data_IF_475938530832
#
_entry.id   IF_475938530832
#
_cell.length_a   1.000
_cell.length_b   1.000
_cell.length_c   1.000
_cell.angle_alpha   90.00
_cell.angle_beta   90.00
_cell.angle_gamma   90.00
#
_symmetry.space_group_name_H-M   'P 1'
#
loop_
_entity.id
_entity.type
_entity.pdbx_description
1 polymer ?
#
# COMPACT_ATOMS: atom_id res chain seq x y z
N UNK A 1 -3.56 16.99 8.47
CA UNK A 1 -3.02 16.69 7.29
C UNK A 1 -2.99 15.46 7.00
N UNK A 2 -3.62 15.05 5.82
CA UNK A 2 -3.85 13.53 4.97
C UNK A 2 -2.76 13.33 4.94
N UNK A 3 -2.40 11.83 5.16
CA UNK A 3 -1.06 11.47 4.63
C UNK A 3 -0.91 11.05 2.79
N UNK A 4 0.04 11.63 2.06
CA UNK A 4 0.10 11.33 0.92
C UNK A 4 1.15 10.14 0.44
N UNK A 5 1.68 9.74 1.52
CA UNK A 5 2.83 8.78 1.05
C UNK A 5 3.23 7.67 1.52
N UNK A 6 2.25 6.58 1.28
CA UNK A 6 2.31 5.11 1.45
C UNK A 6 3.97 4.54 1.31
N UNK A 7 4.12 3.83 2.26
CA UNK A 7 5.40 3.54 2.63
C UNK A 7 4.98 2.07 3.07
N UNK A 8 5.63 1.44 2.02
CA UNK A 8 5.44 -0.26 1.91
C UNK A 8 6.91 -1.25 2.78
N UNK A 9 6.21 -1.13 3.71
CA UNK A 9 7.59 -2.23 4.75
C UNK A 9 8.01 -3.25 4.34
N UNK A 10 9.45 -3.23 3.90
CA UNK A 10 10.29 -4.51 2.93
C UNK A 10 10.91 -4.62 4.45
N UNK A 11 11.63 -4.00 5.74
CA UNK A 11 12.61 -4.91 6.52
C UNK A 11 11.56 -3.63 7.51
N UNK A 12 12.32 -4.58 8.82
CA UNK A 12 11.90 -3.36 10.51
C UNK A 12 12.84 -1.80 10.41
N UNK A 13 14.01 -1.77 9.46
CA UNK A 13 14.53 -0.69 9.03
C UNK A 13 13.85 0.26 8.25
N UNK A 14 12.65 -0.19 7.55
CA UNK A 14 11.99 0.70 6.60
C UNK A 14 10.91 1.30 7.22
N UNK A 15 10.20 0.50 8.33
CA UNK A 15 9.89 1.28 9.17
C UNK A 15 9.91 2.50 10.34
N UNK A 16 11.53 2.24 11.23
CA UNK A 16 11.84 2.60 11.84
C UNK A 16 12.50 3.72 11.32
N UNK A 17 12.58 3.88 9.62
CA UNK A 17 12.79 5.41 8.74
C UNK A 17 12.29 6.00 8.30
N UNK A 18 10.85 5.49 8.61
CA UNK A 18 9.27 6.17 8.15
C UNK A 18 9.08 6.65 9.59
N UNK A 19 9.15 5.80 10.39
CA UNK A 19 8.67 7.01 11.97
C UNK A 19 9.87 7.93 12.31
N UNK A 20 11.35 7.84 11.71
CA UNK A 20 12.09 8.94 12.32
C UNK A 20 11.88 10.08 11.33
N UNK A 21 11.66 9.99 10.02
CA UNK A 21 11.29 11.05 9.05
C UNK A 21 9.96 11.47 9.62
N UNK A 22 8.60 10.95 9.63
CA UNK A 22 7.61 11.62 9.55
C UNK A 22 7.65 12.41 11.16
N UNK A 23 8.47 11.97 12.54
CA UNK A 23 8.89 12.74 13.17
C UNK A 23 9.30 13.57 13.29
N UNK A 24 10.43 13.85 12.32
CA UNK A 24 11.65 15.04 12.18
C UNK A 24 10.93 16.16 11.09
N UNK A 25 9.66 15.68 10.38
CA UNK A 25 9.22 16.40 9.28
C UNK A 25 7.81 17.28 9.76
N UNK A 26 7.54 16.41 10.44
CA UNK A 26 5.96 16.86 11.22
C UNK A 26 5.08 16.58 10.18
N UNK A 27 5.88 15.51 9.44
CA UNK A 27 4.32 15.27 8.27
C UNK A 27 4.02 13.62 8.17
N UNK A 28 2.52 13.60 8.41
CA UNK A 28 1.65 12.48 8.03
C UNK A 28 2.07 11.25 7.40
N UNK A 29 2.51 10.20 7.50
CA UNK A 29 2.90 9.32 6.50
C UNK A 29 1.40 7.84 6.65
N UNK A 30 1.57 7.19 5.41
CA UNK A 30 1.03 6.10 5.45
C UNK A 30 1.73 4.79 5.50
N UNK A 31 1.49 4.01 6.62
CA UNK A 31 2.71 2.83 6.66
C UNK A 31 1.73 1.68 6.44
N UNK A 32 1.74 0.29 5.21
CA UNK A 32 1.07 -0.17 4.30
C UNK A 32 1.40 -1.55 3.83
N UNK A 33 1.64 -1.92 5.37
CA UNK A 33 2.14 -4.05 5.01
C UNK A 33 0.97 -4.06 4.07
N UNK A 34 1.11 -5.30 3.13
CA UNK A 34 0.94 -6.38 2.53
C UNK A 34 0.50 -7.40 3.04
N UNK A 35 -0.35 -8.20 2.93
CA UNK A 35 -0.61 -9.73 4.28
C UNK A 35 0.20 -10.74 4.12
N UNK A 36 1.16 -10.41 2.92
CA UNK A 36 2.80 -11.24 2.84
C UNK A 36 3.66 -10.79 3.53
N UNK A 37 3.73 -9.57 4.24
CA UNK A 37 5.09 -8.93 5.18
C UNK A 37 4.24 -8.86 6.55
N UNK A 38 3.01 -8.17 6.90
CA UNK A 38 2.60 -8.38 8.37
C UNK A 38 1.18 -9.03 8.30
N UNK A 39 1.11 -9.92 8.82
CA UNK A 39 -0.86 -10.47 8.87
C UNK A 39 -0.94 -11.17 9.96
N UNK A 40 -2.31 -11.84 10.66
CA UNK A 40 -2.55 -12.04 11.47
C UNK A 40 -1.99 -13.16 12.08
N UNK A 41 -1.50 -13.82 13.11
CA UNK A 41 -1.21 -14.96 13.98
C UNK A 41 -1.57 -16.29 13.15
N UNK A 42 -2.79 -16.71 12.64
CA UNK A 42 -3.07 -17.57 12.19
C UNK A 42 -2.65 -17.66 10.43
N UNK A 43 -1.87 -17.12 9.79
CA UNK A 43 -1.88 -16.99 8.50
C UNK A 43 0.11 -16.72 8.62
N UNK A 44 0.06 -17.06 10.11
CA UNK A 44 1.84 -17.14 10.30
C UNK A 44 2.80 -15.29 10.49
N UNK A 45 1.88 -14.58 10.65
CA UNK A 45 2.22 -13.15 10.66
C UNK A 45 3.10 -12.85 9.36
N UNK A 46 3.59 -13.72 8.77
CA UNK A 46 4.17 -12.83 7.52
C UNK A 46 5.95 -12.81 7.63
N UNK A 47 6.66 -12.51 6.44
CA UNK A 47 7.80 -12.68 6.69
C UNK A 47 8.69 -11.41 7.25
N UNK A 48 8.25 -10.35 7.78
CA UNK A 48 8.22 -9.08 8.35
C UNK A 48 9.09 -9.89 9.98
N UNK A 49 8.69 -10.51 10.31
CA UNK A 49 8.54 -11.80 11.55
C UNK A 49 7.49 -10.45 12.80
N UNK A 50 6.37 -10.46 12.47
CA UNK A 50 5.58 -9.80 13.05
C UNK A 50 3.94 -10.23 13.19
N UNK A 51 3.49 -10.66 13.76
CA UNK A 51 1.95 -10.42 13.39
C UNK A 51 1.16 -9.00 13.89
N UNK A 52 0.27 -8.88 13.09
CA UNK A 52 -0.51 -7.79 12.76
C UNK A 52 -0.92 -6.99 14.06
N UNK A 53 -0.84 -7.38 14.93
CA UNK A 53 -0.92 -6.99 16.65
C UNK A 53 0.83 -6.45 17.22
N UNK A 54 1.57 -7.24 16.70
CA UNK A 54 2.73 -7.03 17.38
C UNK A 54 3.52 -5.93 16.28
N UNK A 55 3.14 -5.57 14.92
CA UNK A 55 3.68 -4.51 14.33
C UNK A 55 2.86 -3.45 15.01
N UNK A 56 1.19 -3.47 14.98
CA UNK A 56 0.86 -2.02 15.58
C UNK A 56 1.04 -1.60 16.90
N UNK A 57 1.27 -2.47 17.73
CA UNK A 57 1.98 -2.05 19.17
C UNK A 57 3.67 -1.47 18.71
N UNK A 58 4.34 -2.39 17.80
CA UNK A 58 5.91 -1.52 18.01
C UNK A 58 5.57 -0.17 17.19
N UNK A 59 4.90 0.20 16.21
CA UNK A 59 4.55 1.56 15.76
C UNK A 59 4.26 2.48 16.81
N UNK A 60 3.27 2.25 17.21
CA UNK A 60 2.23 3.22 19.00
C UNK A 60 3.26 3.24 19.29
N UNK A 61 4.20 2.51 19.85
CA UNK A 61 5.06 2.85 20.44
C UNK A 61 5.89 3.75 20.49
N UNK A 62 6.63 4.00 19.23
CA UNK A 62 7.42 4.53 18.63
C UNK A 62 6.62 5.88 17.99
N UNK A 63 5.47 6.20 17.75
CA UNK A 63 4.60 7.27 17.35
C UNK A 63 4.00 7.81 18.50
N UNK A 64 4.45 8.47 19.61
CA UNK A 64 3.87 9.58 20.46
C UNK A 64 2.61 10.42 19.70
N UNK A 65 2.95 11.06 18.60
CA UNK A 65 2.43 11.79 18.01
C UNK A 65 1.68 11.38 16.92
N UNK A 66 1.25 10.55 16.44
CA UNK A 66 -0.12 9.72 15.61
C UNK A 66 0.01 10.44 14.45
N UNK A 67 1.54 10.35 13.88
CA UNK A 67 1.81 10.75 12.71
C UNK A 67 2.01 9.44 11.44
N UNK A 68 1.98 8.54 11.94
CA UNK A 68 1.87 7.49 11.00
C UNK A 68 0.21 6.86 11.13
N UNK A 69 -0.40 6.69 9.78
CA UNK A 69 -1.08 6.22 9.60
C UNK A 69 -0.97 3.95 9.45
N UNK A 70 -1.44 3.31 10.35
CA UNK A 70 -1.54 2.33 9.92
C UNK A 70 -2.67 1.48 8.71
N UNK A 71 -2.07 0.79 7.78
CA UNK A 71 -2.87 0.59 6.61
C UNK A 71 -2.83 -0.90 5.99
N UNK A 72 -3.69 -1.55 5.55
CA UNK A 72 -3.37 -2.38 4.90
C UNK A 72 -3.55 -2.38 3.38
N UNK A 73 -2.24 -2.86 2.67
CA UNK A 73 -1.78 -3.37 1.03
C UNK A 73 -2.52 -4.33 0.65
N UNK A 74 -3.38 -4.27 -0.67
CA UNK A 74 -3.63 -5.46 -1.34
C UNK A 74 -4.30 -6.63 -0.42
N UNK A 75 -5.31 -6.73 0.26
CA UNK A 75 -6.00 -7.17 1.19
C UNK A 75 -6.59 -8.60 0.55
N UNK A 76 -7.21 -8.43 -1.17
CA UNK A 76 -8.04 -9.36 -1.55
C UNK A 76 -7.61 -10.85 -1.61
N UNK A 77 -8.25 -11.85 -2.45
CA UNK A 77 -8.48 -13.23 -2.36
C UNK A 77 -7.37 -13.37 -2.83
N UNK A 78 -6.44 -14.66 -2.83
CA UNK A 78 -5.82 -15.64 -3.05
C UNK A 78 -4.05 -14.92 -3.34
N UNK A 79 -4.08 -13.60 -2.90
CA UNK A 79 -3.06 -12.58 -2.69
C UNK A 79 -1.93 -13.22 -1.04
N UNK A 80 -2.63 -14.07 -0.42
CA UNK A 80 -1.64 -14.61 0.87
C UNK A 80 -1.72 -16.27 0.37
N UNK A 81 -0.10 -16.66 0.57
CA UNK A 81 -0.09 -18.03 0.17
C UNK A 81 -0.55 -18.75 0.85
N UNK A 82 -1.36 -19.03 2.03
CA UNK A 82 -2.07 -19.86 2.78
C UNK A 82 -3.60 -20.32 2.17
N UNK A 83 -3.63 -19.27 1.10
CA UNK A 83 -5.06 -19.26 0.14
C UNK A 83 -4.80 -20.28 -1.21
N UNK A 84 -3.31 -20.45 -1.40
CA UNK A 84 -2.81 -21.00 -2.53
C UNK A 84 -3.61 -22.42 -3.07
N UNK A 85 -4.67 -22.88 -2.15
CA UNK A 85 -5.05 -24.27 -1.97
C UNK A 85 -6.84 -24.05 -2.19
N UNK A 86 -7.11 -22.97 -1.27
CA UNK A 86 -8.69 -22.58 -1.81
C UNK A 86 -9.51 -22.32 -2.93
N UNK A 87 -10.37 -23.23 -3.36
CA UNK A 87 -10.81 -23.39 -4.44
C UNK A 87 -12.40 -22.89 -4.48
N UNK A 88 -12.43 -22.40 -3.25
CA UNK A 88 -14.34 -21.86 -3.15
C UNK A 88 -13.65 -20.04 -3.51
N UNK A 89 -14.63 -19.43 -4.19
CA UNK A 89 -14.05 -17.81 -3.58
C UNK A 89 -14.73 -17.12 -2.33
N UNK A 90 -16.05 -18.13 -1.74
CA UNK A 90 -16.22 -17.50 -0.82
C UNK A 90 -15.21 -17.89 0.86
N UNK A 91 -14.50 -19.20 0.41
CA UNK A 91 -13.62 -19.32 1.61
C UNK A 91 -12.34 -18.47 1.55
N UNK A 92 -12.29 -17.98 0.03
CA UNK A 92 -10.87 -17.06 -0.53
C UNK A 92 -11.46 -15.16 0.30
N UNK A 93 -12.50 -15.55 0.28
CA UNK A 93 -13.43 -14.26 1.09
C UNK A 93 -13.05 -14.19 2.49
N UNK A 94 -13.71 -15.16 3.10
CA UNK A 94 -13.55 -15.50 4.32
C UNK A 94 -12.07 -15.54 5.04
N UNK A 95 -11.64 -15.94 4.31
CA UNK A 95 -9.74 -15.54 4.59
C UNK A 95 -9.13 -13.98 4.38
N UNK A 96 -9.52 -13.10 3.86
CA UNK A 96 -9.11 -11.87 3.64
C UNK A 96 -10.29 -11.40 4.75
N UNK A 97 -11.95 -11.66 4.85
CA UNK A 97 -12.12 -11.05 6.05
C UNK A 97 -11.59 -11.41 7.69
N UNK A 98 -10.56 -12.70 7.82
CA UNK A 98 -10.32 -12.48 8.97
C UNK A 98 -8.76 -11.63 9.05
N UNK A 99 -8.05 -11.57 7.79
CA UNK A 99 -6.99 -11.01 8.33
C UNK A 99 -7.43 -9.09 8.32
N UNK A 100 -8.27 -8.84 7.69
CA UNK A 100 -8.98 -7.58 7.74
C UNK A 100 -9.39 -7.75 9.19
N UNK A 101 -10.09 -8.23 9.95
CA UNK A 101 -10.48 -8.43 11.41
C UNK A 101 -9.34 -7.71 12.25
N UNK A 102 -8.16 -8.90 11.87
CA UNK A 102 -7.07 -8.78 12.80
C UNK A 102 -6.85 -6.92 12.55
N UNK A 103 -6.79 -6.49 11.85
CA UNK A 103 -6.19 -5.06 10.82
C UNK A 103 -6.88 -4.36 11.95
N UNK A 104 -8.63 -4.18 11.97
CA UNK A 104 -9.07 -3.71 12.63
C UNK A 104 -9.41 -3.81 14.19
N UNK A 105 -8.53 -5.07 14.81
CA UNK A 105 -8.56 -5.17 16.21
C UNK A 105 -7.53 -4.30 16.49
N UNK A 106 -6.29 -4.68 15.63
CA UNK A 106 -5.15 -3.55 15.73
C UNK A 106 -5.25 -1.89 15.37
N UNK A 107 -6.42 -1.83 15.45
CA UNK A 107 -6.60 -0.70 14.86
C UNK A 107 -5.94 0.42 14.21
N UNK A 108 -5.53 -0.18 12.38
CA UNK A 108 -5.24 0.06 11.25
C UNK A 108 -6.92 0.98 10.87
N UNK A 109 -6.20 2.11 10.33
CA UNK A 109 -6.94 3.66 9.74
C UNK A 109 -7.49 3.10 8.59
N UNK A 110 -7.03 2.16 7.36
CA UNK A 110 -7.05 2.00 6.20
C UNK A 110 -6.95 0.60 5.31
N UNK A 111 -7.99 0.24 5.12
CA UNK A 111 -8.31 -1.32 4.46
C UNK A 111 -8.28 -0.58 3.05
N UNK A 112 -7.38 -1.43 2.14
CA UNK A 112 -6.85 -1.62 0.57
C UNK A 112 -7.67 -3.50 0.37
N UNK A 113 -8.59 -3.27 0.02
CA UNK A 113 -9.94 -3.86 -0.62
C UNK A 113 -9.06 -4.44 -2.17
N UNK A 114 -8.81 -4.97 -2.28
CA UNK A 114 -8.21 -5.28 -4.20
C UNK A 114 -8.58 -6.79 -4.30
N UNK A 115 -9.41 -6.90 -5.60
CA UNK A 115 -10.25 -8.06 -6.01
C UNK A 115 -9.96 -8.76 -7.17
N UNK A 116 -8.63 -8.07 -8.05
CA UNK A 116 -8.52 -8.54 -9.23
C UNK A 116 -8.01 -9.70 -9.15
N UNK A 117 -7.23 -10.21 -8.40
CA UNK A 117 -6.62 -11.71 -8.52
C UNK A 117 -7.47 -12.66 -8.99
N UNK A 118 -7.17 -13.73 -9.34
CA UNK A 118 -7.97 -14.92 -9.69
C UNK A 118 -7.25 -15.75 -8.75
N UNK A 119 -7.60 -16.96 -9.16
CA UNK A 119 -6.70 -18.27 -8.40
C UNK A 119 -5.35 -18.53 -9.12
N UNK A 120 -4.74 -19.18 -7.75
CA UNK A 120 -3.19 -19.65 -8.59
C UNK A 120 -3.08 -20.26 -9.80
N UNK A 121 -2.47 -19.58 -10.33
CA UNK A 121 -2.08 -20.24 -12.11
C UNK A 121 -3.18 -19.71 -13.12
N UNK A 122 -4.40 -19.19 -12.43
CA UNK A 122 -4.93 -19.09 -13.83
C UNK A 122 -5.20 -17.10 -14.09
N UNK A 123 -4.59 -16.42 -13.57
CA UNK A 123 -3.99 -14.93 -13.33
C UNK A 123 -5.12 -13.93 -12.93
N UNK A 124 -5.55 -12.94 -12.72
CA UNK A 124 -6.58 -12.17 -12.76
C UNK A 124 -7.79 -12.21 -13.48
N UNK A 125 -8.72 -11.92 -12.71
CA UNK A 125 -9.77 -12.33 -13.18
C UNK A 125 -10.56 -10.76 -14.03
N UNK A 126 -11.68 -11.04 -14.42
CA UNK A 126 -12.90 -10.10 -15.24
C UNK A 126 -12.78 -8.86 -14.37
N UNK A 127 -12.68 -7.47 -14.96
CA UNK A 127 -13.16 -6.84 -14.07
C UNK A 127 -14.69 -6.75 -13.18
N UNK A 128 -15.38 -7.67 -13.88
CA UNK A 128 -16.97 -7.36 -13.73
C UNK A 128 -17.03 -8.42 -12.31
N UNK A 129 -15.78 -9.26 -12.35
CA UNK A 129 -15.83 -10.71 -11.35
C UNK A 129 -15.44 -10.06 -10.15
N UNK A 130 -13.91 -8.78 -10.25
CA UNK A 130 -13.74 -8.22 -9.26
C UNK A 130 -14.21 -7.31 -8.89
N UNK A 131 -15.36 -6.37 -9.70
CA UNK A 131 -16.14 -5.88 -8.75
C UNK A 131 -16.99 -6.24 -7.52
N UNK A 132 -17.58 -7.00 -8.58
CA UNK A 132 -18.46 -8.12 -7.70
C UNK A 132 -18.05 -8.63 -6.25
N UNK A 133 -17.09 -9.43 -6.38
CA UNK A 133 -15.85 -9.76 -5.25
C UNK A 133 -16.02 -8.94 -4.31
N UNK A 134 -15.53 -7.61 -4.70
CA UNK A 134 -14.80 -6.52 -4.12
C UNK A 134 -16.41 -5.48 -3.12
N UNK A 135 -17.66 -5.78 -3.60
CA UNK A 135 -18.90 -4.71 -3.26
C UNK A 135 -18.66 -6.26 -1.99
N UNK A 136 -18.90 -7.15 -2.38
CA UNK A 136 -19.43 -8.24 -1.16
C UNK A 136 -18.16 -8.28 0.47
N UNK A 137 -17.30 -8.13 -0.48
CA UNK A 137 -16.19 -8.02 0.26
C UNK A 137 -15.52 -6.80 1.66
N UNK A 138 -16.37 -5.55 0.78
CA UNK A 138 -16.30 -3.99 1.25
C UNK A 138 -17.87 -4.13 2.32
N UNK A 139 -18.68 -5.26 1.82
CA UNK A 139 -19.64 -4.98 2.64
C UNK A 139 -19.48 -5.76 4.02
N UNK A 140 -18.98 -6.82 3.88
CA UNK A 140 -18.59 -7.57 5.27
C UNK A 140 -17.60 -7.04 6.00
N UNK A 141 -16.70 -6.52 5.46
CA UNK A 141 -15.51 -5.60 5.96
C UNK A 141 -16.15 -4.36 6.76
N UNK A 142 -16.99 -3.87 6.13
CA UNK A 142 -17.78 -2.30 6.54
C UNK A 142 -18.62 -3.30 7.94
N UNK A 143 -19.52 -4.30 7.85
CA UNK A 143 -20.17 -5.16 9.37
C UNK A 143 -19.14 -5.26 10.32
N UNK A 144 -18.03 -5.99 9.72
CA UNK A 144 -17.00 -5.86 11.17
C UNK A 144 -16.65 -4.98 11.42
N UNK A 145 -16.35 -3.98 11.01
CA UNK A 145 -15.97 -2.80 11.13
C UNK A 145 -17.17 -1.55 12.40
N UNK A 146 -18.30 -1.83 11.71
CA UNK A 146 -19.29 -1.16 12.66
C UNK A 146 -19.98 -2.48 14.11
N UNK A 147 -19.42 -3.10 13.47
CA UNK A 147 -19.96 -4.43 14.89
C UNK A 147 -18.66 -3.79 16.06
N UNK A 148 -17.43 -3.51 15.88
CA UNK A 148 -16.35 -3.32 17.06
C UNK A 148 -16.27 -1.86 17.14
N UNK A 149 -17.26 -0.67 16.36
CA UNK A 149 -16.53 0.56 16.34
C UNK A 149 -15.54 1.30 16.11
N UNK A 150 -14.83 0.51 15.24
CA UNK A 150 -14.22 0.92 14.50
C UNK A 150 -13.86 2.09 13.51
N UNK A 151 -13.51 3.30 13.42
CA UNK A 151 -13.22 4.27 12.28
C UNK A 151 -12.29 3.60 11.46
N UNK A 152 -12.46 3.51 10.47
CA UNK A 152 -11.69 2.42 9.12
C UNK A 152 -11.94 3.36 7.41
N UNK A 153 -11.06 4.10 7.11
CA UNK A 153 -11.21 4.16 5.75
C UNK A 153 -11.17 3.19 4.74
N UNK A 154 -11.63 3.05 3.95
CA UNK A 154 -11.43 2.14 2.54
C UNK A 154 -10.69 2.28 1.41
N UNK A 155 -9.67 1.17 0.78
CA UNK A 155 -8.97 2.36 -0.26
C UNK A 155 -9.48 0.63 -1.37
N UNK A 156 -9.88 1.16 -2.71
CA UNK A 156 -10.05 0.01 -3.33
C UNK A 156 -9.14 -0.59 -4.91
N UNK A 157 -9.30 -2.02 -5.04
CA UNK A 157 -8.68 -2.04 -6.45
C UNK A 157 -9.19 -3.01 -6.92
N UNK A 158 -9.45 -2.85 -8.21
CA UNK A 158 -10.19 -4.24 -8.97
C UNK A 158 -9.74 -4.21 -10.52
N UNK A 159 -8.73 -3.84 -10.85
CA UNK A 159 -8.14 -4.40 -11.85
C UNK A 159 -6.83 -4.64 -11.57
N UNK A 160 -5.88 -5.66 -12.62
CA UNK A 160 -4.72 -6.06 -12.50
C UNK A 160 -3.26 -4.67 -12.71
N UNK A 161 -2.51 -5.05 -12.23
CA UNK A 161 -1.60 -4.48 -12.74
C UNK A 161 -0.57 -4.68 -13.79
N UNK A 162 -0.58 -2.86 -14.63
CA UNK A 162 0.09 -2.69 -15.90
C UNK A 162 0.85 -2.21 -16.48
N UNK A 163 1.79 -2.01 -17.42
CA UNK A 163 2.42 -0.99 -17.43
C UNK A 163 2.12 0.53 -18.29
N UNK A 164 0.74 0.06 -18.91
CA UNK A 164 -0.29 1.22 -19.22
C UNK A 164 -1.11 2.09 -18.30
N UNK A 165 -2.00 3.19 -18.35
CA UNK A 165 -2.71 3.55 -17.80
C UNK A 165 -4.06 2.73 -18.31
N UNK A 166 -4.95 2.86 -17.68
CA UNK A 166 -6.74 2.32 -17.83
C UNK A 166 -6.92 3.25 -18.59
N UNK A 167 -8.21 2.69 -19.61
CA UNK A 167 -8.97 3.43 -20.24
C UNK A 167 -9.84 4.22 -19.70
N UNK A 168 -9.71 5.44 -19.48
CA UNK A 168 -10.82 6.16 -18.39
C UNK A 168 -12.46 5.92 -19.08
N UNK A 169 -12.75 5.39 -19.97
CA UNK A 169 -14.55 5.29 -20.10
C UNK A 169 -14.54 3.80 -19.35
N UNK A 170 -14.16 2.55 -19.66
CA UNK A 170 -13.87 1.47 -18.74
C UNK A 170 -13.32 1.59 -17.50
N UNK A 171 -12.95 2.74 -16.92
CA UNK A 171 -12.65 2.97 -15.51
C UNK A 171 -13.48 3.66 -15.01
N UNK A 172 -14.49 4.23 -15.85
CA UNK A 172 -15.38 5.24 -15.20
C UNK A 172 -16.48 4.19 -14.65
N UNK A 173 -16.87 3.55 -15.99
CA UNK A 173 -17.91 2.53 -16.09
C UNK A 173 -17.55 1.42 -14.89
N UNK A 174 -16.82 0.73 -14.34
CA UNK A 174 -16.09 -0.15 -13.77
C UNK A 174 -16.48 0.40 -12.14
N UNK A 175 -15.28 1.74 -12.02
CA UNK A 175 -15.83 2.48 -10.83
C UNK A 175 -17.54 2.93 -10.38
N UNK A 176 -18.37 3.23 -11.23
CA UNK A 176 -19.34 4.12 -10.96
C UNK A 176 -20.55 2.36 -10.46
N UNK A 177 -20.38 1.14 -11.34
CA UNK A 177 -20.65 0.00 -10.74
C UNK A 177 -20.37 -0.72 -9.06
N UNK A 178 -19.21 -0.22 -8.99
CA UNK A 178 -18.49 -0.07 -7.50
C UNK A 178 -19.13 0.47 -6.48
N UNK A 179 -19.32 1.34 -6.84
CA UNK A 179 -19.72 2.86 -5.67
C UNK A 179 -21.26 2.80 -5.12
N UNK A 180 -22.10 2.33 -6.60
CA UNK A 180 -23.17 1.93 -6.13
C UNK A 180 -23.37 0.91 -5.37
N UNK A 181 -22.51 -0.27 -5.67
CA UNK A 181 -22.85 -1.40 -4.99
C UNK A 181 -22.29 -1.54 -3.49
N UNK A 182 -21.07 -0.66 -3.27
CA UNK A 182 -20.78 -0.08 -1.80
C UNK A 182 -21.56 0.20 -1.27
N UNK A 183 -22.65 1.67 -1.74
CA UNK A 183 -23.40 2.47 -1.12
C UNK A 183 -24.88 1.65 -1.08
N UNK A 184 -25.23 0.83 -1.73
CA UNK A 184 -26.63 -0.42 -1.75
C UNK A 184 -26.44 -1.11 -0.51
N UNK A 185 -25.25 -1.61 0.17
CA UNK A 185 -24.97 -1.77 0.74
C UNK A 185 -24.74 -0.68 2.06
N UNK A 186 -24.90 -0.08 1.96
CA UNK A 186 -25.07 0.92 3.39
C UNK A 186 -23.66 1.57 3.81
N UNK A 187 -22.69 0.71 3.21
CA UNK A 187 -21.01 1.14 3.23
C UNK A 187 -20.73 3.00 2.89
N UNK A 188 -19.62 3.43 3.76
CA UNK A 188 -19.74 4.73 3.02
C UNK A 188 -18.29 4.18 2.02
N UNK A 189 -18.80 5.41 0.97
CA UNK A 189 -17.57 5.56 -0.29
C UNK A 189 -16.11 5.38 0.06
N UNK A 190 -15.32 4.86 -0.59
CA UNK A 190 -14.27 4.41 -0.29
C UNK A 190 -13.43 6.06 -0.50
N UNK A 191 -12.45 5.97 0.64
CA UNK A 191 -10.96 7.06 0.28
C UNK A 191 -10.39 7.14 -1.03
N UNK A 192 -10.24 6.44 -1.23
CA UNK A 192 -9.10 6.14 -2.14
C UNK A 192 -9.18 4.83 -3.52
N UNK A 193 -9.20 4.91 -4.72
CA UNK A 193 -9.38 3.99 -5.59
C UNK A 193 -7.81 4.05 -6.55
N UNK A 194 -7.66 2.79 -6.89
CA UNK A 194 -6.32 2.66 -7.25
C UNK A 194 -6.38 2.32 -8.68
N UNK A 195 -5.45 2.98 -9.61
CA UNK A 195 -5.97 2.69 -11.27
C UNK A 195 -4.19 2.53 -11.32
N UNK A 196 -4.22 2.05 -12.54
CA UNK A 196 -3.08 2.38 -13.18
C UNK A 196 -2.57 3.62 -13.59
N UNK A 197 -1.56 4.11 -13.40
CA UNK A 197 -1.13 5.95 -13.55
C UNK A 197 0.31 5.63 -15.01
N UNK A 198 0.71 4.23 -15.30
CA UNK A 198 1.22 4.55 -16.18
C UNK A 198 3.13 4.11 -15.18
N UNK A 199 2.73 3.19 -14.31
CA UNK A 199 3.79 3.31 -13.05
C UNK A 199 4.01 1.77 -13.26
N UNK A 200 4.80 1.17 -13.13
CA UNK A 200 5.49 -0.03 -12.75
C UNK A 200 6.71 -0.67 -12.77
N UNK A 201 7.39 -1.04 -11.33
CA UNK A 201 8.46 -1.54 -10.81
C UNK A 201 8.80 -2.84 -11.51
N UNK A 202 9.94 -2.77 -12.41
CA UNK A 202 10.68 -4.35 -12.63
C UNK A 202 12.06 -4.15 -12.38
N UNK A 203 12.62 -5.26 -12.28
CA UNK A 203 14.51 -4.76 -11.82
C UNK A 203 14.81 -3.95 -10.74
N UNK A 204 15.58 -2.96 -11.15
CA UNK A 204 15.81 -2.01 -10.59
C UNK A 204 15.71 -0.59 -10.89
N UNK A 205 14.32 -0.26 -11.65
CA UNK A 205 13.72 1.08 -12.29
C UNK A 205 12.09 0.85 -12.11
N UNK A 206 11.48 1.62 -12.67
CA UNK A 206 10.27 1.95 -13.26
C UNK A 206 10.26 1.53 -14.59
N UNK A 207 9.11 0.82 -15.30
CA UNK A 207 9.01 0.19 -16.85
C UNK A 207 7.80 0.63 -17.36
N UNK A 208 6.94 1.66 -16.59
CA UNK A 208 5.51 1.78 -16.81
C UNK A 208 5.77 3.03 -17.96
N UNK A 209 4.62 2.76 -18.54
CA UNK A 209 4.47 3.51 -19.60
C UNK A 209 4.73 5.66 -19.68
N UNK A 210 4.81 5.72 -18.54
CA UNK A 210 5.19 7.02 -17.94
C UNK A 210 6.35 7.54 -18.32
N UNK A 211 7.27 6.13 -18.40
CA UNK A 211 8.99 6.67 -18.75
C UNK A 211 9.29 6.37 -19.89
N UNK A 212 8.09 6.32 -20.98
CA UNK A 212 8.40 6.33 -22.21
C UNK A 212 8.54 8.02 -22.73
N UNK A 213 9.66 8.56 -22.86
CA UNK A 213 9.45 9.82 -23.58
C UNK A 213 8.58 10.68 -24.37
N UNK A 214 7.75 9.50 -25.22
CA UNK A 214 7.14 9.66 -26.68
C UNK A 214 5.72 9.61 -26.20
N UNK A 215 5.33 8.93 -25.62
CA UNK A 215 3.81 8.64 -24.49
C UNK A 215 3.68 9.40 -22.98
N UNK A 216 4.50 9.78 -22.17
CA UNK A 216 4.62 10.18 -21.22
C UNK A 216 3.67 11.42 -21.29
N UNK A 217 3.54 12.52 -22.05
CA UNK A 217 2.82 13.26 -21.94
C UNK A 217 1.27 12.93 -22.33
N UNK A 218 0.81 12.08 -23.05
CA UNK A 218 -0.28 11.31 -23.51
C UNK A 218 -0.73 10.73 -21.88
N UNK A 219 -0.04 10.22 -21.24
CA UNK A 219 -0.23 9.42 -19.91
C UNK A 219 -0.35 10.56 -19.01
N UNK A 220 0.50 11.17 -18.94
CA UNK A 220 -0.33 12.12 -17.79
C UNK A 220 -1.23 13.19 -18.23
N UNK A 221 -2.16 12.91 -19.29
CA UNK A 221 -3.10 13.32 -19.49
C UNK A 221 -4.33 12.66 -19.08
N UNK A 222 -4.10 11.21 -19.35
CA UNK A 222 -4.62 10.09 -19.43
C UNK A 222 -5.06 9.66 -17.36
N UNK A 223 -4.20 10.30 -16.95
CA UNK A 223 -4.01 10.18 -15.30
C UNK A 223 -4.28 11.35 -14.75
N UNK A 224 -4.59 12.53 -15.40
CA UNK A 224 -5.32 13.87 -15.63
C UNK A 224 -6.91 13.02 -15.61
N UNK A 225 -7.19 12.61 -16.34
CA UNK A 225 -8.62 12.35 -16.85
C UNK A 225 -8.79 11.21 -15.88
N UNK A 226 -8.37 10.31 -15.17
CA UNK A 226 -8.55 9.04 -14.08
C UNK A 226 -8.78 9.68 -12.82
N UNK A 227 -8.02 10.83 -12.47
CA UNK A 227 -8.33 11.37 -11.19
C UNK A 227 -9.40 12.65 -11.61
N UNK A 228 -10.13 13.34 -12.58
CA UNK A 228 -10.79 13.69 -12.53
C UNK A 228 -12.11 13.03 -12.57
N UNK A 229 -12.60 11.89 -13.04
CA UNK A 229 -13.52 11.37 -12.78
C UNK A 229 -13.58 10.44 -11.21
N UNK A 230 -12.39 9.94 -10.64
CA UNK A 230 -12.45 10.01 -9.31
C UNK A 230 -12.70 11.13 -8.35
N UNK A 231 -12.46 12.22 -8.73
CA UNK A 231 -13.05 13.59 -7.93
C UNK A 231 -14.60 13.74 -8.61
N UNK A 232 -15.38 13.49 -9.36
CA UNK A 232 -16.29 13.64 -9.71
C UNK A 232 -17.19 12.70 -9.01
N UNK A 233 -16.92 11.51 -8.70
CA UNK A 233 -17.14 10.53 -7.61
C UNK A 233 -16.98 10.02 -6.34
N UNK A 234 -16.40 11.58 -6.16
CA UNK A 234 -16.04 11.43 -4.91
C UNK A 234 -14.86 11.35 -3.60
N UNK A 235 -14.62 10.27 -4.49
CA UNK A 235 -13.40 9.47 -4.23
C UNK A 235 -11.67 9.89 -4.57
N UNK A 236 -10.90 9.56 -4.19
CA UNK A 236 -9.71 10.16 -4.23
C UNK A 236 -8.81 9.18 -5.19
N UNK A 237 -7.85 9.72 -6.49
CA UNK A 237 -6.95 8.61 -6.88
C UNK A 237 -5.71 8.31 -6.38
N UNK A 238 -5.48 7.02 -6.02
CA UNK A 238 -4.00 6.61 -5.60
C UNK A 238 -2.82 5.85 -6.45
N UNK A 239 -1.79 6.18 -6.31
CA UNK A 239 -0.67 5.22 -7.64
C UNK A 239 -0.04 4.47 -6.72
N UNK A 240 0.48 3.41 -7.65
CA UNK A 240 0.80 2.37 -7.06
C UNK A 240 2.27 2.14 -7.98
N UNK A 241 3.42 1.70 -7.18
CA UNK A 241 4.41 0.89 -8.09
C UNK A 241 4.99 2.40 -8.77
N UNK A 242 5.34 3.45 -7.49
CA UNK A 242 5.93 4.76 -7.56
C UNK A 242 6.99 4.85 -7.56
N UNK A 243 7.55 3.61 -7.11
CA UNK A 243 9.63 3.70 -6.53
C UNK A 243 10.43 3.94 -8.12
N UNK A 244 11.85 4.63 -7.76
CA UNK A 244 12.68 4.99 -8.60
C UNK A 244 12.25 6.59 -9.16
N UNK A 245 10.99 6.79 -9.01
CA UNK A 245 10.89 8.02 -9.48
C UNK A 245 11.37 9.08 -8.99
N UNK A 246 12.24 10.20 -9.84
CA UNK A 246 12.51 11.12 -9.40
C UNK A 246 11.82 12.17 -9.20
N UNK A 247 12.26 13.12 -8.21
CA UNK A 247 11.06 14.48 -7.49
C UNK A 247 10.46 14.65 -8.36
N UNK A 248 11.09 15.36 -9.53
CA UNK A 248 10.03 16.03 -10.22
C UNK A 248 9.04 14.69 -11.46
N UNK A 249 9.30 13.74 -11.76
CA UNK A 249 8.26 12.72 -11.87
C UNK A 249 7.55 12.49 -11.27
N UNK A 250 7.81 12.01 -9.86
CA UNK A 250 6.62 12.40 -8.69
C UNK A 250 5.80 13.20 -9.02
N UNK A 251 6.27 14.38 -8.38
CA UNK A 251 5.63 15.94 -8.84
C UNK A 251 4.41 15.84 -10.02
N UNK A 252 4.93 15.11 -10.89
CA UNK A 252 4.13 15.47 -12.36
C UNK A 252 2.90 14.59 -12.29
N UNK A 253 2.73 13.12 -11.68
CA UNK A 253 2.03 12.92 -11.22
C UNK A 253 0.82 13.36 -10.39
N UNK A 254 1.38 13.80 -9.37
CA UNK A 254 0.77 14.55 -8.04
C UNK A 254 -0.03 15.68 -9.38
N UNK A 255 0.63 17.02 -9.56
CA UNK A 255 0.08 18.20 -10.86
C UNK A 255 -0.86 17.64 -11.56
N UNK A 256 -1.11 15.86 -12.13
CA UNK A 256 -1.82 15.76 -13.35
C UNK A 256 -3.03 14.99 -12.09
N UNK A 257 -3.45 15.24 -10.86
CA UNK A 257 -4.29 15.30 -9.49
C UNK A 257 -4.73 13.61 -8.98
N UNK A 258 -3.10 13.26 -8.94
CA UNK A 258 -2.70 11.76 -7.98
C UNK A 258 -2.76 12.41 -6.73
N UNK A 259 -3.83 11.76 -5.88
CA UNK A 259 -3.76 12.09 -4.39
C UNK A 259 -3.31 11.63 -3.44
N UNK A 260 -2.83 10.38 -3.69
CA UNK A 260 -1.51 9.68 -2.82
C UNK A 260 -1.00 8.98 -3.75
N UNK A 261 0.74 8.10 -3.23
CA UNK A 261 0.88 7.34 -3.89
C UNK A 261 1.67 6.05 -2.89
N UNK A 262 2.40 4.98 -3.44
CA UNK A 262 2.91 3.80 -2.78
C UNK A 262 4.58 3.54 -3.24
N UNK A 263 5.33 3.68 -2.49
CA UNK A 263 6.39 2.93 -2.47
C UNK A 263 6.91 2.02 -1.85
N UNK A 264 7.75 1.02 -2.13
CA UNK A 264 7.91 -0.41 -1.36
C UNK A 264 9.17 -0.81 -1.99
N UNK A 265 9.28 -1.70 -3.05
CA UNK A 265 10.79 -2.69 -3.35
C UNK A 265 11.79 -1.52 -3.39
N UNK A 266 11.89 -0.09 -3.84
CA UNK A 266 12.72 0.55 -3.51
C UNK A 266 13.72 0.65 -1.94
N UNK A 267 12.79 0.91 -1.10
CA UNK A 267 13.65 0.82 0.31
C UNK A 267 14.33 -0.59 0.35
N UNK A 268 14.03 -1.75 0.10
CA UNK A 268 14.63 -2.50 0.91
C UNK A 268 15.80 -2.79 -0.22
N UNK A 269 16.07 -2.88 -1.63
CA UNK A 269 17.07 -2.21 -2.79
C UNK A 269 18.15 -1.25 -2.07
N UNK A 270 17.92 -0.15 -1.06
CA UNK A 270 18.18 1.22 -0.18
C UNK A 270 19.10 0.40 0.34
N UNK A 271 18.22 -0.20 0.89
CA UNK A 271 18.99 -0.93 2.55
C UNK A 271 20.02 -1.87 2.13
N UNK A 272 19.77 -2.79 1.41
CA UNK A 272 20.99 -3.83 0.32
C UNK A 272 22.15 -3.03 0.05
N UNK A 273 21.59 -2.36 -0.19
CA UNK A 273 22.96 -1.22 -1.69
C UNK A 273 23.62 -0.43 -0.36
N UNK A 274 23.23 -0.25 0.73
CA UNK A 274 24.02 0.04 1.81
C UNK A 274 24.39 -0.71 2.80
N UNK A 275 24.13 -1.94 2.65
CA UNK A 275 25.02 -3.07 3.79
C UNK A 275 26.31 -3.19 2.49
N UNK A 276 25.90 -3.33 1.13
CA UNK A 276 27.23 -3.54 0.08
C UNK A 276 27.95 -2.56 0.46
N UNK A 277 27.57 -1.09 0.55
CA UNK A 277 28.85 -0.55 0.63
C UNK A 277 29.45 -0.73 2.07
N UNK A 278 29.01 -0.53 3.21
CA UNK A 278 29.37 -0.42 4.46
C UNK A 278 30.11 -2.32 4.16
N UNK A 279 30.00 -3.08 3.88
CA UNK A 279 30.56 -4.07 3.40
C UNK A 279 32.43 -3.86 3.00
N UNK A 280 32.24 -3.45 2.17
CA UNK A 280 33.27 -2.63 0.94
C UNK A 280 34.22 -1.83 1.70
N UNK A 281 33.63 -0.59 2.29
CA UNK A 281 34.25 0.44 3.17
C UNK A 281 34.77 0.11 4.15
N UNK A 282 34.17 -1.56 4.64
CA UNK A 282 35.16 -2.06 5.91
C UNK A 282 36.14 -3.09 5.30
N UNK A 283 35.97 -3.61 3.90
CA UNK A 283 36.72 -4.94 3.45
C UNK A 283 36.60 -5.68 3.49
N UNK A 284 35.33 -6.33 3.78
CA UNK A 284 34.57 -7.20 4.22
C UNK A 284 34.34 -7.84 3.09
N UNK A 285 35.28 -8.03 2.04
CA UNK A 285 35.25 -9.01 0.82
C UNK A 285 34.23 -10.20 1.05
N UNK A 286 34.83 -11.18 1.72
CA UNK A 286 34.02 -12.92 1.93
C UNK A 286 32.92 -12.48 2.50
N UNK A 287 32.50 -11.65 3.48
CA UNK A 287 30.71 -11.44 3.98
C UNK A 287 30.26 -10.57 2.62
N UNK A 288 30.87 -9.96 1.88
CA UNK A 288 29.87 -9.26 0.36
C UNK A 288 29.75 -10.34 -0.32
N UNK A 289 30.67 -11.18 -0.68
CA UNK A 289 30.52 -12.04 -1.52
C UNK A 289 29.23 -13.33 -1.00
N UNK A 290 29.56 -13.58 0.45
CA UNK A 290 28.35 -14.59 0.93
C UNK A 290 27.11 -14.00 0.79
N UNK A 291 26.94 -12.71 1.37
CA UNK A 291 25.66 -11.74 0.87
C UNK A 291 25.21 -12.02 -0.45
N UNK A 292 25.88 -11.74 -1.07
CA UNK A 292 24.88 -11.83 -2.53
C UNK A 292 24.87 -12.99 -3.34
N UNK A 293 25.46 -14.26 -2.77
CA UNK A 293 25.22 -15.34 -2.80
C UNK A 293 24.01 -15.89 -1.94
N UNK A 294 23.92 -15.58 -0.65
CA UNK A 294 22.67 -16.04 -0.28
C UNK A 294 21.51 -15.52 -0.66
N UNK A 295 21.68 -13.88 -1.11
CA UNK A 295 20.49 -13.37 -1.70
C UNK A 295 20.22 -13.52 -2.96
N UNK A 296 20.84 -14.09 -3.93
CA UNK A 296 20.71 -14.27 -5.05
C UNK A 296 20.30 -15.56 -5.13
N UNK A 297 20.69 -16.69 -3.96
CA UNK A 297 20.06 -18.19 -4.21
C UNK A 297 18.76 -18.18 -3.59
N UNK A 298 18.19 -17.67 -2.78
CA UNK A 298 16.76 -17.11 -2.48
C UNK A 298 15.77 -17.20 -3.51
N UNK A 299 16.32 -16.97 -4.77
CA UNK A 299 15.18 -16.85 -5.87
C UNK A 299 14.10 -15.97 -6.06
N UNK A 300 14.26 -15.13 -4.54
CA UNK A 300 13.09 -14.40 -4.34
C UNK A 300 13.31 -12.51 -5.44
N UNK A 301 14.02 -12.91 -6.11
CA UNK A 301 14.35 -11.75 -7.14
C UNK A 301 13.64 -12.18 -8.75
N UNK A 302 12.89 -13.50 -8.70
CA UNK A 302 12.62 -13.45 -10.24
C UNK A 302 10.88 -13.38 -10.46
N UNK A 303 9.90 -12.97 -9.09
CA UNK A 303 9.25 -12.04 -10.08
C UNK A 303 9.48 -10.88 -10.07
N UNK A 304 10.42 -10.10 -10.15
CA UNK A 304 10.64 -8.85 -10.44
C UNK A 304 11.22 -8.63 -11.67
N UNK A 305 11.61 -9.58 -12.64
CA UNK A 305 12.36 -9.81 -13.56
C UNK A 305 11.72 -9.71 -15.21
N UNK A 306 11.98 -8.91 -15.56
CA UNK A 306 11.65 -8.67 -17.26
C UNK A 306 11.67 -10.05 -17.79
N UNK A 307 11.27 -10.69 -18.70
CA UNK A 307 11.15 -11.71 -19.36
C UNK A 307 12.27 -12.10 -20.37
N UNK A 308 12.84 -10.52 -21.02
CA UNK A 308 14.16 -10.23 -21.63
C UNK A 308 15.17 -9.81 -20.69
N UNK A 309 15.39 -10.18 -19.39
CA UNK A 309 16.26 -9.50 -18.57
C UNK A 309 17.62 -9.87 -19.34
N UNK A 310 18.49 -8.41 -18.61
CA UNK A 310 20.03 -8.29 -18.98
C UNK A 310 20.76 -8.72 -17.67
N UNK A 311 19.97 -8.52 -16.43
CA UNK A 311 19.90 -8.35 -15.06
C UNK A 311 21.48 -9.54 -15.13
N UNK A 312 22.34 -8.77 -14.30
CA UNK A 312 22.94 -9.51 -13.76
C UNK A 312 22.85 -10.38 -12.48
N UNK A 313 23.97 -11.71 -12.70
CA UNK A 313 23.62 -11.93 -10.67
C UNK A 313 23.36 -11.18 -9.44
N UNK A 314 24.69 -10.15 -9.68
CA UNK A 314 24.93 -9.09 -8.75
C UNK A 314 23.80 -8.37 -8.47
N UNK A 315 22.66 -7.74 -9.71
CA UNK A 315 21.63 -7.17 -9.34
C UNK A 315 20.87 -7.93 -8.86
N UNK A 316 20.08 -9.01 -9.44
CA UNK A 316 19.14 -10.10 -8.63
C UNK A 316 19.75 -10.06 -7.68
N UNK A 317 20.63 -10.38 -7.16
CA UNK A 317 20.83 -10.50 -5.26
C UNK A 317 20.72 -9.13 -4.68
N UNK A 318 20.83 -7.93 -5.27
CA UNK A 318 20.66 -6.79 -4.83
C UNK A 318 19.01 -6.63 -4.63
N UNK A 319 18.20 -7.21 -5.54
CA UNK A 319 16.91 -7.38 -5.31
C UNK A 319 16.32 -7.61 -4.18
N UNK A 320 17.12 -9.31 -4.15
CA UNK A 320 16.69 -10.05 -3.02
C UNK A 320 17.06 -9.75 -1.48
N UNK A 321 17.98 -8.86 -1.62
CA UNK A 321 18.53 -9.01 -0.36
C UNK A 321 18.12 -8.92 0.92
N UNK A 322 17.02 -8.03 1.01
CA UNK A 322 15.67 -7.65 2.48
C UNK A 322 15.61 -8.15 2.16
N UNK A 323 15.20 -9.81 1.93
CA UNK A 323 14.26 -10.88 1.78
C UNK A 323 15.08 -11.50 3.12
N UNK A 324 16.28 -11.62 2.81
CA UNK A 324 17.49 -12.59 3.81
C UNK A 324 18.32 -11.67 4.97
N UNK A 325 17.64 -10.52 5.63
CA UNK A 325 18.56 -10.09 6.38
C UNK A 325 18.09 -10.45 7.84
N UNK A 326 16.98 -11.69 7.71
CA UNK A 326 16.63 -12.13 8.79
C UNK A 326 17.13 -13.97 8.77
N UNK A 327 17.32 -14.38 7.82
CA UNK A 327 18.09 -15.53 8.05
C UNK A 327 19.34 -15.72 8.97
N UNK A 328 19.42 -16.93 9.57
CA UNK A 328 20.92 -17.09 9.97
C UNK A 328 22.31 -16.48 9.70
N UNK A 329 22.36 -16.75 7.94
CA UNK A 329 23.65 -15.83 7.64
C UNK A 329 23.55 -14.56 7.31
N UNK A 330 22.34 -14.10 7.41
CA UNK A 330 22.41 -13.09 6.94
C UNK A 330 22.60 -12.29 8.37
N UNK A 331 21.93 -12.50 9.51
CA UNK A 331 22.85 -11.97 10.75
C UNK A 331 24.02 -11.94 11.13
N UNK A 332 24.92 -13.28 10.66
CA UNK A 332 25.80 -13.53 11.10
C UNK A 332 26.69 -11.82 10.09
N UNK A 333 26.31 -12.19 8.98
CA UNK A 333 27.13 -10.80 8.23
C UNK A 333 26.73 -9.65 8.60
N UNK A 334 25.50 -9.25 8.90
CA UNK A 334 25.14 -7.98 9.83
C UNK A 334 25.77 -7.64 10.92
N UNK A 335 26.11 -8.74 11.72
CA UNK A 335 26.92 -8.28 13.20
C UNK A 335 28.18 -8.52 12.62
N UNK A 336 28.65 -9.19 11.50
CA UNK A 336 30.25 -8.82 10.91
C UNK A 336 30.47 -7.59 10.48
N UNK A 337 29.44 -6.91 10.10
CA UNK A 337 29.62 -5.49 9.41
C UNK A 337 29.71 -4.77 10.54
N UNK A 338 28.51 -4.92 12.06
CA UNK A 338 28.40 -3.68 12.55
C UNK A 338 29.50 -3.83 13.84
N UNK A 339 30.07 -4.78 14.13
CA UNK A 339 31.36 -5.33 14.60
C UNK A 339 32.53 -4.50 14.27
N UNK A 340 32.69 -4.34 12.33
CA UNK A 340 33.67 -3.71 11.59
C UNK A 340 33.49 -1.88 12.01
N UNK A 341 32.16 -1.46 11.72
CA UNK A 341 31.80 -0.28 12.28
C UNK A 341 32.66 0.27 13.62
N UNK A 342 32.01 -0.77 14.67
CA UNK A 342 32.00 0.12 15.98
C UNK A 342 33.96 -0.01 16.40
N UNK A 343 34.24 -0.82 15.73
CA UNK A 343 36.22 -1.12 15.63
C UNK A 343 36.41 0.17 15.13
N UNK A 344 36.09 1.02 13.81
CA UNK A 344 36.68 1.72 13.49
C UNK A 344 36.02 2.98 13.99
N UNK A 345 35.10 3.09 15.35
CA UNK A 345 34.37 4.51 15.69
C UNK A 345 33.05 4.71 14.61
N UNK A 346 32.83 4.31 14.13
CA UNK A 346 31.99 4.15 13.35
C UNK A 346 30.33 4.63 13.21
N UNK A 347 29.16 5.18 13.11
CA UNK A 347 28.15 4.86 13.35
C UNK A 347 27.58 3.23 13.71
N UNK A 348 26.46 3.00 14.80
CA UNK A 348 25.84 1.68 13.98
C UNK A 348 25.03 1.39 12.66
N UNK A 349 25.50 0.37 12.57
CA UNK A 349 24.46 -0.39 10.98
C UNK A 349 23.66 0.05 10.55
N UNK A 350 22.80 -0.33 12.03
CA UNK A 350 21.37 0.11 11.74
C UNK A 350 20.75 1.46 11.73
N UNK A 351 21.62 2.51 11.80
CA UNK A 351 21.57 3.71 11.87
C UNK A 351 22.50 3.96 10.80
N UNK A 352 22.95 3.64 10.16
CA UNK A 352 24.03 3.59 8.50
C UNK A 352 22.30 3.19 7.69
N UNK A 353 21.64 2.11 7.64
CA UNK A 353 21.20 1.61 6.95
C UNK A 353 19.90 2.51 6.74
N UNK A 354 18.66 2.82 8.12
CA UNK A 354 17.83 3.92 8.43
C UNK A 354 18.24 5.15 7.94
N UNK A 355 19.63 5.91 7.71
CA UNK A 355 19.38 6.68 7.42
C UNK A 355 19.20 6.88 5.63
N UNK A 356 20.25 6.08 4.96
CA UNK A 356 20.04 5.50 3.65
C UNK A 356 18.71 5.62 2.94
N UNK A 357 17.68 4.47 3.96
CA UNK A 357 16.24 4.70 3.15
C UNK A 357 15.57 5.86 4.19
N UNK A 358 15.90 6.30 4.95
CA UNK A 358 15.39 7.69 5.02
C UNK A 358 15.07 8.63 4.20
N UNK A 359 16.45 9.10 3.63
CA UNK A 359 16.83 9.83 2.32
C UNK A 359 16.09 9.58 1.19
N UNK A 360 15.38 8.60 0.69
CA UNK A 360 14.29 7.78 -0.28
C UNK A 360 13.35 8.05 0.36
N UNK A 361 12.50 8.35 1.57
CA UNK A 361 11.62 8.50 1.94
C UNK A 361 11.46 10.13 2.08
N UNK A 362 12.17 10.82 2.10
CA UNK A 362 12.40 12.20 2.41
C UNK A 362 12.33 12.80 0.72
N UNK A 363 13.19 12.22 -0.14
CA UNK A 363 12.75 12.50 -1.50
C UNK A 363 11.45 12.30 -2.14
N UNK A 364 10.39 11.52 -1.60
CA UNK A 364 9.08 11.77 -1.52
C UNK A 364 7.97 12.66 -1.28
N UNK A 365 8.79 13.00 0.15
CA UNK A 365 8.25 14.26 0.46
C UNK A 365 8.45 15.30 -0.19
N UNK A 366 10.05 15.51 -0.26
CA UNK A 366 10.18 16.98 -1.20
C UNK A 366 9.20 17.16 -2.52
N UNK A 367 9.09 15.57 -2.98
CA UNK A 367 7.83 15.98 -4.52
C UNK A 367 6.70 16.37 -3.61
N UNK A 368 5.98 15.61 -2.71
CA UNK A 368 4.36 16.23 -2.40
C UNK A 368 4.69 17.94 -2.02
N UNK A 369 5.99 18.70 -1.44
CA UNK A 369 6.06 19.78 -1.41
C UNK A 369 6.24 20.95 -2.04
N UNK A 370 6.86 19.84 -3.99
CA UNK A 370 7.01 20.88 -4.76
C UNK A 370 5.95 21.07 -5.37
N UNK A 371 4.34 20.36 -5.15
CA UNK A 371 3.15 20.79 -5.64
C UNK A 371 2.38 21.77 -5.00
N UNK A 372 2.05 23.02 -5.29
CA UNK A 372 1.23 23.80 -4.22
C UNK A 372 -0.01 22.67 -4.39
N UNK A 373 -0.60 22.97 -2.86
CA UNK A 373 -1.90 22.46 -2.80
C UNK A 373 -3.19 23.20 -3.18
N UNK A 374 -3.62 23.02 -3.63
CA UNK A 374 -4.97 23.55 -4.57
C UNK A 374 -5.90 23.30 -3.45
N UNK A 375 -6.36 24.63 -3.18
CA UNK A 375 -6.74 24.88 -2.03
C UNK A 375 -8.26 23.73 -2.40
N UNK A 376 -8.87 22.78 -1.52
CA UNK A 376 -10.05 21.44 -2.05
C UNK A 376 -10.62 22.61 -2.85
N UNK A 377 -10.84 21.84 -3.80
CA UNK A 377 -12.59 21.50 -4.18
C UNK A 377 -13.26 20.58 -3.22
N UNK A 378 -13.59 21.80 -2.39
CA UNK A 378 -14.55 21.38 -1.19
C UNK A 378 -15.48 19.94 -1.47
N UNK A 379 -15.32 18.90 -1.35
CA UNK A 379 -16.50 17.57 -1.27
C UNK A 379 -17.97 18.32 -1.26
N UNK A 380 -18.91 18.45 -2.15
CA UNK A 380 -19.79 18.93 -2.14
C UNK A 380 -20.52 18.12 -1.33
N UNK A 381 -21.09 18.17 -0.55
CA UNK A 381 -22.04 17.89 0.82
C UNK A 381 -23.42 16.68 -0.26
N UNK A 382 -22.77 15.67 0.13
CA UNK A 382 -23.80 14.67 -0.10
C UNK A 382 -25.85 14.93 -0.69
N UNK A 383 -25.55 14.91 -1.49
CA UNK A 383 -27.34 14.51 -2.01
C UNK A 383 -28.13 14.20 -0.54
N UNK A 384 -28.96 15.77 -0.02
CA UNK A 384 -30.18 14.68 1.26
C UNK A 384 -30.58 13.74 0.91
N UNK A 385 -30.71 12.50 1.17
CA UNK A 385 -31.55 11.52 1.48
C UNK A 385 -32.88 11.98 1.68
N UNK A 386 -34.05 12.60 1.55
CA UNK A 386 -35.69 13.16 2.04
C UNK A 386 -35.32 12.04 2.80
N UNK A 387 -35.74 12.01 4.03
CA UNK A 387 -36.81 11.11 4.86
C UNK A 387 -38.08 11.09 4.74
N UNK A 388 -38.81 10.67 4.17
CA UNK A 388 -40.53 10.64 3.58
C UNK A 388 -41.43 11.15 5.50
N UNK A 389 -41.47 11.90 5.77
CA UNK A 389 -42.51 12.02 7.22
C UNK A 389 -43.09 11.13 6.91
N UNK A 390 -43.32 10.65 8.57
CA UNK A 390 -44.66 9.43 8.71
C UNK A 390 -45.64 10.87 9.39
N UNK A 391 -46.63 10.65 8.50
CA UNK A 391 -48.12 11.03 8.98
C UNK A 391 -48.64 10.78 10.24
N UNK A 392 -48.78 11.32 11.34
CA UNK A 392 -49.03 11.28 13.04
C UNK A 392 -50.65 11.59 12.40
N UNK A 393 -51.39 11.00 12.91
CA UNK A 393 -53.13 10.65 12.47
C UNK A 393 -53.24 10.99 14.33
N UNK A 394 -54.24 12.61 14.41
CA UNK A 394 -54.53 13.02 15.50
C UNK A 394 -56.21 12.34 15.96
N UNK A 395 -55.32 12.10 17.48
CA UNK A 395 -56.44 12.22 18.08
C UNK A 395 -57.26 12.99 18.14
N UNK A 396 -58.78 12.69 18.43
CA UNK A 396 -59.67 13.54 18.59
C UNK A 396 -60.94 13.00 19.83
N UNK A 397 -60.94 13.08 20.82
CA UNK A 397 -62.48 13.62 21.45
C UNK A 397 -63.25 12.36 22.13
N UNK A 398 -63.10 12.36 23.19
CA UNK A 398 -64.38 11.31 23.85
C UNK A 398 -64.66 12.76 25.22
N UNK A 399 -65.73 12.53 25.07
CA UNK A 399 -66.86 12.86 26.47
C UNK A 399 -67.57 14.62 26.16
N UNK A 400 -68.85 14.13 26.21
CA UNK A 400 -70.09 15.16 26.88
C UNK A 400 -71.46 15.01 26.32
N UNK A 401 -72.38 14.06 26.75
CA UNK A 401 -73.52 13.81 27.14
C UNK A 401 -74.11 14.46 27.99
N UNK A 402 -75.27 15.71 27.67
CA UNK A 402 -76.52 16.28 28.75
C UNK A 402 -77.45 16.59 28.13
N UNK A 403 -78.75 16.32 27.75
CA UNK A 403 -80.09 16.62 27.60
C UNK A 403 -80.80 17.48 27.14
#
# INVERSE_FOLDING_TARGET
MEPVVGIGPVSRTTVDAALAVARRTRTPLMLIPSRRQVDAAEFGGGYLGWTTEEFAAYVRARDPHGLTMLCRDHGGPWMHTAEARLADPDEALDSCLRSFTADLDAGFGLLHIDTSEGRPGTGPVSARTAAARLVELYARCHAEATARGSQVAYEIGFEPQDVSTNDPDEFKAALRLVLEGVEAAGAPLPRYVVAQTGTKVAELRNVGRFHDPQARAETLRQVSTLAAICHQEGVRLKAHNCDYLTTEETASLLRAGVDAFNVAPEYGVTETRALLRVLEEMELGAAKEDFLRLAHDSGKWRKWMLEATDATDVERAVIAGHYVFGTPEGLRIRDEAARALARRGRPPLETVLREAVSERIEAALHAVAAVPRTAGTAMVPGRSVAAGAAGDAGAAGAAGARR
#
